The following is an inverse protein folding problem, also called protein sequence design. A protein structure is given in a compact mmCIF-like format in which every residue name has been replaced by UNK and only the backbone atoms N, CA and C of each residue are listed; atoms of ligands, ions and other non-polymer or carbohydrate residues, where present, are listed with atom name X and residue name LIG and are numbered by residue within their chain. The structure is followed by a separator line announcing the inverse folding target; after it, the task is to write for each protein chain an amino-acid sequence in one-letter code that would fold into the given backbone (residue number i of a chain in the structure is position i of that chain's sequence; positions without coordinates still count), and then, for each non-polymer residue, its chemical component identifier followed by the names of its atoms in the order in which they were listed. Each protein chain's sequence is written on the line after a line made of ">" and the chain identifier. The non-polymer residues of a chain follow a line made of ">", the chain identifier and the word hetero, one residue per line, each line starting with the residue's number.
data_IF_927779101558
#
_entry.id   IF_927779101558
#
_cell.length_a   1.000
_cell.length_b   1.000
_cell.length_c   1.000
_cell.angle_alpha   90.00
_cell.angle_beta   90.00
_cell.angle_gamma   90.00
#
_symmetry.space_group_name_H-M   'P 1'
#
loop_
_entity.id
_entity.type
_entity.pdbx_description
1 polymer ?
#
# COMPACT_ATOMS: atom_id res chain seq x y z
N UNK A 1 24.22 16.78 -73.89
CA UNK A 1 23.10 15.43 -72.88
C UNK A 1 23.67 14.77 -71.93
N UNK A 2 24.25 14.95 -70.49
CA UNK A 2 24.89 14.29 -69.72
C UNK A 2 24.28 13.69 -68.40
N UNK A 3 23.86 13.11 -67.83
CA UNK A 3 23.39 12.54 -66.52
C UNK A 3 22.57 11.65 -66.75
N UNK A 4 22.42 10.40 -66.73
CA UNK A 4 21.66 9.61 -65.80
C UNK A 4 22.18 7.94 -65.86
N UNK A 5 22.15 7.26 -64.72
CA UNK A 5 22.50 6.00 -64.24
C UNK A 5 23.95 6.21 -63.37
N UNK A 6 23.55 6.50 -62.29
CA UNK A 6 24.19 6.40 -61.28
C UNK A 6 23.86 6.27 -59.81
N UNK A 7 22.85 5.61 -58.82
CA UNK A 7 23.04 5.50 -57.53
C UNK A 7 22.29 3.87 -57.41
N UNK A 8 22.82 2.77 -57.12
CA UNK A 8 23.16 1.27 -57.43
C UNK A 8 24.11 0.99 -56.07
N UNK A 9 24.35 1.94 -54.87
CA UNK A 9 24.83 1.06 -54.13
C UNK A 9 24.97 1.91 -53.08
N UNK A 10 23.71 2.34 -52.47
CA UNK A 10 23.65 3.02 -50.69
C UNK A 10 22.65 1.73 -50.00
N UNK A 11 22.30 1.22 -50.27
CA UNK A 11 21.42 0.50 -49.01
C UNK A 11 22.62 -0.54 -47.95
N UNK A 12 23.30 0.63 -47.58
CA UNK A 12 24.21 -0.29 -46.32
C UNK A 12 22.52 0.26 -44.94
N UNK A 13 21.71 -0.99 -45.12
CA UNK A 13 21.47 -1.48 -43.76
C UNK A 13 21.39 -0.94 -42.36
N UNK A 14 20.34 0.10 -42.23
CA UNK A 14 20.08 0.65 -41.03
C UNK A 14 19.06 -0.46 -40.26
N UNK A 15 19.91 -1.16 -40.33
CA UNK A 15 19.04 -1.99 -39.09
C UNK A 15 18.64 -1.28 -38.12
N UNK A 16 17.61 -0.76 -37.62
CA UNK A 16 17.20 0.08 -36.81
C UNK A 16 17.26 -0.82 -35.67
N UNK A 17 18.88 -1.63 -34.99
CA UNK A 17 18.19 -2.42 -33.50
C UNK A 17 17.64 -1.39 -32.65
N UNK A 18 16.56 -1.55 -32.80
CA UNK A 18 15.69 -1.20 -31.13
C UNK A 18 16.41 -2.26 -30.31
N UNK A 19 17.44 -1.04 -29.62
CA UNK A 19 17.70 -1.88 -28.76
C UNK A 19 16.31 -2.23 -27.66
N UNK A 20 15.96 -3.30 -27.35
CA UNK A 20 15.40 -4.02 -26.51
C UNK A 20 15.97 -3.25 -25.10
N UNK A 21 15.85 -2.74 -24.11
CA UNK A 21 16.06 -2.40 -23.31
C UNK A 21 16.08 -3.44 -22.42
N UNK A 22 16.84 -3.95 -21.62
CA UNK A 22 16.90 -4.79 -20.38
C UNK A 22 15.26 -4.53 -19.10
N UNK A 23 14.55 -5.25 -19.21
CA UNK A 23 13.10 -5.25 -18.78
C UNK A 23 13.57 -4.13 -17.17
N UNK A 24 13.15 -3.86 -16.62
CA UNK A 24 13.35 -3.57 -15.53
C UNK A 24 12.08 -3.83 -13.96
N UNK A 25 12.30 -4.01 -13.07
CA UNK A 25 10.88 -4.60 -11.83
C UNK A 25 10.52 -3.19 -11.48
N UNK A 26 9.65 -3.29 -11.51
CA UNK A 26 8.61 -2.35 -11.60
C UNK A 26 7.39 -1.94 -10.23
N UNK A 27 7.54 -3.38 -10.09
CA UNK A 27 6.56 -3.94 -8.40
C UNK A 27 6.99 -5.17 -8.00
N UNK A 28 6.18 -5.39 -6.87
CA UNK A 28 6.46 -6.72 -5.71
C UNK A 28 5.27 -7.05 -5.19
N UNK A 29 4.23 -7.77 -5.11
CA UNK A 29 3.20 -8.05 -4.19
C UNK A 29 3.46 -9.31 -4.07
N UNK A 30 2.79 -9.35 -2.76
CA UNK A 30 2.53 -11.11 -2.37
C UNK A 30 1.83 -11.20 -1.10
N UNK A 31 1.02 -12.20 -1.50
CA UNK A 31 0.01 -13.02 -0.75
C UNK A 31 0.19 -13.78 -0.51
N UNK A 32 0.55 -14.42 0.92
CA UNK A 32 0.96 -15.11 1.25
C UNK A 32 0.20 -15.94 2.32
N UNK A 33 -0.67 -16.68 1.85
CA UNK A 33 -1.46 -17.98 2.86
C UNK A 33 -0.66 -19.30 3.32
N UNK A 34 -1.38 -20.02 4.13
CA UNK A 34 -0.91 -21.58 4.51
C UNK A 34 -0.66 -22.26 3.14
N UNK A 35 -0.95 -22.74 2.49
CA UNK A 35 -1.03 -24.06 1.26
C UNK A 35 -0.56 -23.20 0.18
N UNK A 36 -0.64 -22.02 -0.07
CA UNK A 36 -0.43 -21.02 -1.49
C UNK A 36 0.02 -20.26 -1.13
N UNK A 37 1.49 -19.72 -1.68
CA UNK A 37 1.37 -18.25 -1.64
C UNK A 37 1.56 -17.85 -3.36
N UNK A 38 1.20 -16.12 -3.56
CA UNK A 38 1.48 -16.20 -4.72
C UNK A 38 2.56 -14.50 -4.80
N UNK A 39 4.30 -14.55 -5.64
CA UNK A 39 4.15 -13.44 -5.59
C UNK A 39 4.65 -12.83 -6.87
N UNK A 40 3.77 -11.65 -7.26
CA UNK A 40 3.91 -10.86 -8.94
C UNK A 40 4.69 -9.73 -8.58
N UNK A 41 5.26 -9.85 -9.65
CA UNK A 41 6.47 -9.01 -10.50
C UNK A 41 6.29 -8.63 -11.20
N UNK A 42 6.32 -7.34 -11.55
CA UNK A 42 5.93 -6.43 -12.82
C UNK A 42 7.00 -5.88 -13.25
N UNK A 43 6.58 -6.13 -14.66
CA UNK A 43 7.89 -5.04 -15.37
C UNK A 43 7.58 -4.30 -16.25
N UNK A 44 8.43 -3.64 -16.26
CA UNK A 44 8.52 -2.50 -17.60
C UNK A 44 9.51 -2.86 -18.62
N UNK A 45 8.98 -3.46 -19.91
CA UNK A 45 9.94 -4.49 -20.80
C UNK A 45 9.60 -5.84 -20.40
N UNK A 46 10.07 -6.71 -21.54
CA UNK A 46 9.85 -8.41 -21.27
C UNK A 46 11.08 -8.83 -20.78
N UNK A 47 10.56 -9.13 -19.10
CA UNK A 47 11.98 -10.25 -18.66
C UNK A 47 12.49 -11.08 -18.89
N UNK A 48 13.39 -11.38 -18.75
CA UNK A 48 14.30 -12.34 -19.22
C UNK A 48 14.87 -13.09 -17.53
N UNK A 49 14.09 -14.37 -17.13
CA UNK A 49 14.13 -14.73 -16.17
C UNK A 49 14.81 -16.29 -16.00
N UNK A 50 14.91 -16.83 -14.89
CA UNK A 50 15.21 -18.06 -14.53
C UNK A 50 14.89 -18.40 -13.25
N UNK A 51 14.08 -19.49 -12.70
CA UNK A 51 13.69 -20.02 -11.47
C UNK A 51 14.43 -21.29 -11.57
N UNK A 52 14.85 -21.22 -10.16
CA UNK A 52 15.54 -22.41 -9.62
C UNK A 52 15.13 -22.98 -8.15
N UNK A 53 15.36 -23.92 -7.41
CA UNK A 53 14.99 -24.21 -6.47
C UNK A 53 15.96 -25.34 -5.90
N UNK A 54 16.65 -24.77 -4.81
CA UNK A 54 17.54 -25.25 -4.16
C UNK A 54 17.06 -25.99 -2.64
N UNK A 55 16.69 -27.36 -3.10
CA UNK A 55 15.78 -28.08 -2.10
C UNK A 55 14.54 -27.70 -2.41
N UNK A 56 13.87 -27.95 -1.35
CA UNK A 56 12.42 -27.89 -0.88
C UNK A 56 11.62 -26.32 -0.74
N UNK A 57 12.85 -26.14 0.44
CA UNK A 57 12.53 -24.91 1.01
C UNK A 57 13.32 -23.65 0.64
N UNK A 58 13.47 -23.61 -0.61
CA UNK A 58 14.20 -22.30 -0.72
C UNK A 58 13.97 -22.15 -2.11
N UNK A 59 13.60 -20.94 -3.03
CA UNK A 59 13.37 -20.53 -4.39
C UNK A 59 13.64 -19.26 -4.43
N UNK A 60 14.81 -19.36 -5.63
CA UNK A 60 15.33 -18.36 -6.01
C UNK A 60 15.22 -17.75 -7.52
N UNK A 61 14.84 -16.81 -7.77
CA UNK A 61 14.39 -16.25 -8.75
C UNK A 61 15.15 -15.16 -9.38
N UNK A 62 16.05 -15.68 -10.57
CA UNK A 62 17.47 -15.04 -11.06
C UNK A 62 16.64 -14.23 -12.40
N UNK A 63 16.93 -12.59 -12.03
CA UNK A 63 16.28 -11.60 -13.33
C UNK A 63 17.37 -11.19 -13.83
N UNK A 64 17.31 -10.95 -15.29
CA UNK A 64 18.51 -10.50 -16.11
C UNK A 64 18.55 -8.93 -16.05
N UNK A 65 18.65 -8.28 -14.65
CA UNK A 65 18.56 -7.00 -14.51
C UNK A 65 19.40 -6.21 -13.78
N UNK A 66 20.46 -5.07 -13.77
CA UNK A 66 21.43 -4.57 -12.76
C UNK A 66 20.32 -3.56 -11.65
N UNK A 67 20.79 -3.43 -10.65
CA UNK A 67 21.27 -2.66 -9.98
C UNK A 67 20.59 -3.17 -8.45
N UNK A 68 20.03 -2.79 -7.59
CA UNK A 68 19.61 -2.55 -6.73
C UNK A 68 18.07 -2.85 -6.40
N UNK A 69 17.57 -4.07 -5.10
CA UNK A 69 16.26 -3.61 -4.61
C UNK A 69 16.17 -3.54 -2.86
N UNK A 70 16.06 -2.17 -2.52
CA UNK A 70 15.69 -1.75 -1.39
C UNK A 70 14.28 -2.40 -0.62
N UNK A 71 14.27 -2.04 0.69
CA UNK A 71 13.42 -2.59 1.89
C UNK A 71 13.13 -3.94 1.20
N UNK A 72 14.39 -4.82 1.21
CA UNK A 72 14.17 -6.42 1.16
C UNK A 72 15.40 -6.43 2.26
N UNK A 73 15.51 -7.58 2.94
CA UNK A 73 14.71 -8.76 3.30
C UNK A 73 12.82 -8.52 3.75
N UNK A 74 11.72 -8.78 2.82
CA UNK A 74 10.77 -9.01 3.44
C UNK A 74 10.65 -10.41 4.17
N UNK A 75 10.33 -9.91 5.41
CA UNK A 75 10.22 -10.76 6.63
C UNK A 75 8.94 -11.12 6.98
N UNK A 76 8.13 -12.73 6.98
CA UNK A 76 7.11 -12.79 7.25
C UNK A 76 7.22 -13.55 8.83
N UNK A 77 5.72 -13.54 9.24
CA UNK A 77 5.71 -14.64 10.79
C UNK A 77 6.45 -15.61 10.97
N UNK A 78 6.37 -16.47 9.69
CA UNK A 78 6.91 -17.84 9.44
C UNK A 78 5.39 -18.76 10.08
N UNK A 79 4.36 -18.68 9.91
CA UNK A 79 3.33 -18.96 10.19
C UNK A 79 2.64 -19.45 8.52
N UNK A 80 2.70 -18.80 7.57
CA UNK A 80 2.26 -18.93 6.17
C UNK A 80 3.52 -19.35 5.35
N UNK A 81 2.99 -20.34 4.55
CA UNK A 81 4.00 -20.93 3.60
C UNK A 81 5.65 -20.07 3.40
N UNK A 82 5.47 -18.62 3.10
CA UNK A 82 6.44 -17.79 2.86
C UNK A 82 7.42 -17.29 4.12
N UNK A 83 8.03 -17.39 4.42
CA UNK A 83 8.95 -17.08 5.72
C UNK A 83 9.75 -15.81 5.23
N UNK A 84 10.34 -15.30 4.52
CA UNK A 84 11.04 -14.03 3.78
C UNK A 84 11.32 -13.89 2.03
N UNK A 85 11.72 -13.29 1.92
CA UNK A 85 12.09 -12.59 0.36
C UNK A 85 13.42 -11.58 0.49
N UNK A 86 14.41 -12.34 0.52
CA UNK A 86 15.40 -11.28 0.54
C UNK A 86 16.43 -11.54 -0.59
N UNK A 87 17.43 -9.97 -0.87
CA UNK A 87 18.21 -10.55 -2.07
C UNK A 87 19.04 -11.59 -1.67
N UNK A 88 19.15 -12.47 -2.78
CA UNK A 88 20.42 -13.06 -2.90
C UNK A 88 21.88 -12.73 -3.78
N UNK A 89 22.56 -13.39 -3.37
CA UNK A 89 24.04 -13.21 -4.44
C UNK A 89 23.57 -13.14 -5.99
N UNK A 90 24.25 -12.15 -6.74
CA UNK A 90 23.78 -12.63 -8.57
C UNK A 90 24.44 -13.18 -9.17
N UNK A 91 24.11 -14.00 -10.53
CA UNK A 91 24.89 -14.77 -10.87
C UNK A 91 26.06 -13.72 -11.31
N UNK A 92 26.11 -12.97 -12.24
CA UNK A 92 26.44 -12.15 -12.63
C UNK A 92 26.22 -10.34 -12.71
N UNK A 93 27.03 -9.56 -13.05
CA UNK A 93 26.96 -7.96 -12.68
C UNK A 93 25.76 -7.40 -13.81
N UNK A 94 24.75 -8.43 -13.97
CA UNK A 94 23.82 -8.10 -15.24
C UNK A 94 22.54 -8.60 -14.50
N UNK A 95 22.36 -9.29 -13.29
CA UNK A 95 21.35 -9.88 -12.83
C UNK A 95 21.33 -9.90 -11.13
N UNK A 96 19.44 -9.83 -10.80
CA UNK A 96 19.06 -9.76 -9.67
C UNK A 96 19.00 -11.04 -9.16
N UNK A 97 19.74 -11.86 -7.95
CA UNK A 97 18.99 -13.11 -7.52
C UNK A 97 17.65 -12.37 -6.54
N UNK A 98 16.08 -13.09 -6.39
CA UNK A 98 15.80 -13.23 -5.26
C UNK A 98 15.49 -14.40 -4.86
N UNK A 99 15.74 -14.71 -3.48
CA UNK A 99 15.48 -15.59 -2.78
C UNK A 99 13.95 -15.77 -1.85
N UNK A 100 13.42 -16.48 -1.84
CA UNK A 100 11.93 -17.03 -1.25
C UNK A 100 12.41 -17.84 -0.39
N UNK A 101 12.46 -17.84 0.69
CA UNK A 101 12.48 -18.96 1.94
C UNK A 101 10.73 -19.23 2.32
N UNK A 102 11.10 -20.34 2.83
CA UNK A 102 9.72 -21.16 2.62
C UNK A 102 9.80 -21.83 4.18
N UNK A 103 8.64 -21.78 5.17
CA UNK A 103 8.41 -22.41 6.15
C UNK A 103 8.56 -23.66 6.26
N UNK A 104 7.74 -24.17 5.20
CA UNK A 104 7.85 -25.79 4.55
C UNK A 104 8.19 -25.70 3.04
N UNK A 105 7.75 -27.45 3.13
CA UNK A 105 8.59 -27.60 1.65
C UNK A 105 7.03 -27.26 0.77
N UNK A 106 7.63 -26.97 -0.67
CA UNK A 106 6.70 -26.48 -1.44
C UNK A 106 7.22 -26.59 -2.87
N UNK A 107 6.17 -26.16 -4.08
CA UNK A 107 6.80 -26.57 -5.61
C UNK A 107 6.36 -24.59 -5.86
N UNK A 108 7.16 -24.09 -6.75
CA UNK A 108 6.94 -23.13 -7.78
C UNK A 108 7.06 -23.56 -8.69
N UNK A 109 6.12 -22.83 -9.66
CA UNK A 109 5.74 -22.20 -10.92
C UNK A 109 5.81 -21.16 -10.87
N UNK A 110 6.25 -20.45 -12.20
CA UNK A 110 6.57 -18.92 -12.47
C UNK A 110 5.59 -18.87 -14.30
N UNK A 111 4.99 -18.06 -14.19
CA UNK A 111 4.17 -17.61 -15.27
C UNK A 111 4.43 -16.05 -15.91
N UNK A 112 4.69 -15.85 -17.02
CA UNK A 112 5.15 -14.78 -17.37
C UNK A 112 3.77 -14.47 -18.39
N UNK A 113 3.04 -13.27 -18.14
CA UNK A 113 1.79 -12.56 -18.62
C UNK A 113 2.35 -11.24 -19.11
N UNK A 114 1.49 -11.12 -19.62
CA UNK A 114 2.08 -9.70 -21.11
C UNK A 114 0.62 -8.87 -20.79
N UNK A 115 0.33 -7.80 -20.72
CA UNK A 115 -0.94 -7.16 -20.76
C UNK A 115 -0.48 -5.51 -21.18
N UNK A 116 -0.40 -5.19 -22.90
CA UNK A 116 0.08 -4.45 -23.13
C UNK A 116 1.50 -4.34 -23.35
N UNK A 117 2.16 -3.27 -23.12
CA UNK A 117 3.72 -3.04 -22.51
C UNK A 117 4.26 -3.10 -21.66
N UNK A 118 3.16 -3.66 -20.49
CA UNK A 118 3.71 -4.04 -19.33
C UNK A 118 3.79 -5.75 -19.16
N UNK A 119 4.78 -6.71 -18.35
CA UNK A 119 4.77 -7.73 -18.29
C UNK A 119 4.95 -8.03 -16.50
N UNK A 120 4.00 -9.26 -16.44
CA UNK A 120 3.96 -9.84 -15.14
C UNK A 120 4.52 -11.23 -14.92
N UNK A 121 5.39 -11.55 -13.61
CA UNK A 121 5.36 -12.79 -13.88
C UNK A 121 5.05 -13.42 -12.47
N UNK A 122 4.33 -14.05 -12.69
CA UNK A 122 3.49 -14.75 -11.41
C UNK A 122 4.12 -15.64 -11.08
N UNK A 123 4.64 -16.12 -9.62
CA UNK A 123 5.31 -17.02 -9.13
C UNK A 123 4.10 -17.31 -8.48
N UNK A 124 3.76 -18.34 -8.21
CA UNK A 124 2.81 -19.29 -7.76
C UNK A 124 3.65 -20.76 -6.81
N UNK A 125 3.79 -20.61 -5.16
CA UNK A 125 4.43 -21.75 -4.50
C UNK A 125 2.75 -22.26 -4.02
N UNK A 126 2.96 -23.57 -4.14
CA UNK A 126 2.32 -24.62 -3.42
C UNK A 126 3.24 -25.46 -2.64
N UNK A 127 2.20 -25.22 -1.25
CA UNK A 127 2.85 -26.74 -0.24
C UNK A 127 2.73 -27.94 -0.78
N UNK A 128 3.86 -28.84 -0.40
CA UNK A 128 3.52 -30.30 -0.49
C UNK A 128 3.21 -30.85 0.22
N UNK A 129 2.21 -30.14 1.23
CA UNK A 129 1.06 -30.73 1.89
C UNK A 129 -0.35 -31.12 1.13
N UNK A 130 -0.70 -32.61 1.98
CA UNK A 130 -2.39 -32.75 1.45
C UNK A 130 -3.18 -31.73 1.85
N UNK A 131 -4.33 -31.38 0.96
CA UNK A 131 -5.35 -30.58 1.72
C UNK A 131 -6.05 -30.72 2.88
N UNK A 132 -6.49 -29.89 3.91
CA UNK A 132 -6.53 -30.39 5.05
C UNK A 132 -8.04 -31.47 5.48
N UNK A 133 -8.04 -32.50 5.74
CA UNK A 133 -8.86 -33.12 5.86
C UNK A 133 -10.58 -32.62 5.95
N UNK A 134 -11.10 -33.13 4.66
CA UNK A 134 -12.55 -32.08 4.80
C UNK A 134 -13.25 -32.56 6.94
N UNK A 135 -13.97 -31.50 7.09
CA UNK A 135 -14.63 -31.56 8.45
C UNK A 135 -15.63 -33.06 8.29
N UNK A 136 -15.47 -33.33 9.39
CA UNK A 136 -16.12 -34.57 10.04
C UNK A 136 -17.95 -34.38 9.31
N UNK A 137 -18.17 -35.99 8.64
CA UNK A 137 -19.52 -35.53 8.60
C UNK A 137 -20.00 -35.45 9.53
N UNK A 138 -20.88 -34.59 9.73
CA UNK A 138 -22.19 -34.08 10.62
C UNK A 138 -23.20 -34.95 10.85
N UNK A 139 -22.99 -36.43 11.63
CA UNK A 139 -23.67 -36.93 11.91
C UNK A 139 -25.23 -36.88 12.51
N UNK A 140 -25.96 -36.34 12.03
CA UNK A 140 -26.96 -35.42 12.85
C UNK A 140 -27.81 -36.96 13.51
N UNK A 141 -27.64 -37.11 14.84
CA UNK A 141 -28.36 -37.98 15.27
C UNK A 141 -30.07 -36.99 15.44
N UNK A 142 -31.08 -38.71 14.50
CA UNK A 142 -32.23 -38.46 14.59
C UNK A 142 -32.49 -38.51 15.96
N UNK A 143 -33.49 -37.20 16.41
CA UNK A 143 -34.26 -37.06 17.00
C UNK A 143 -35.45 -37.41 16.50
N UNK A 144 -36.51 -37.94 17.35
CA UNK A 144 -38.06 -38.14 16.71
C UNK A 144 -38.67 -36.72 16.60
N UNK A 145 -39.40 -36.42 15.50
CA UNK A 145 -39.89 -34.78 15.39
C UNK A 145 -41.69 -34.85 15.97
N UNK A 146 -42.07 -33.82 16.58
CA UNK A 146 -43.38 -33.80 16.58
C UNK A 146 -44.03 -32.87 14.72
N UNK A 147 -45.45 -33.24 14.45
CA UNK A 147 -45.81 -32.91 13.37
C UNK A 147 -45.89 -31.50 13.32
N UNK A 148 -45.64 -31.14 11.92
CA UNK A 148 -46.10 -29.26 11.66
C UNK A 148 -46.34 -29.47 10.43
N UNK A 149 -47.52 -29.13 9.77
CA UNK A 149 -48.10 -29.04 8.36
C UNK A 149 -47.64 -28.46 7.16
N UNK A 150 -47.63 -28.23 5.76
CA UNK A 150 -46.57 -27.57 5.16
C UNK A 150 -46.49 -26.52 4.12
N UNK A 151 -46.09 -25.63 3.97
CA UNK A 151 -45.88 -24.23 3.44
C UNK A 151 -44.77 -24.35 2.33
N UNK A 152 -44.88 -23.79 1.27
CA UNK A 152 -44.18 -24.20 -0.37
C UNK A 152 -42.59 -23.84 -0.01
N UNK A 153 -41.82 -24.05 -0.74
CA UNK A 153 -40.59 -24.31 -0.77
C UNK A 153 -40.47 -22.79 -1.39
N UNK A 154 -39.30 -21.94 -1.63
CA UNK A 154 -38.39 -20.85 -1.83
C UNK A 154 -37.27 -20.98 -1.86
N UNK A 155 -36.21 -20.93 -2.70
CA UNK A 155 -34.60 -20.80 -2.84
C UNK A 155 -34.07 -19.70 -1.61
N UNK A 156 -33.19 -20.07 -1.07
CA UNK A 156 -32.81 -19.00 -0.08
C UNK A 156 -31.66 -18.27 -0.71
N UNK A 157 -32.20 -16.76 -0.84
CA UNK A 157 -31.49 -15.82 -1.21
C UNK A 157 -30.55 -15.22 -0.45
N UNK A 158 -29.75 -14.95 -1.27
CA UNK A 158 -28.23 -13.80 -0.80
C UNK A 158 -28.86 -12.57 0.16
N UNK A 159 -27.99 -12.63 0.92
CA UNK A 159 -28.59 -11.18 1.76
C UNK A 159 -27.94 -9.62 1.47
N UNK A 160 -26.76 -9.90 0.41
CA UNK A 160 -26.37 -8.45 -0.50
C UNK A 160 -26.80 -8.21 -1.79
N UNK A 161 -28.24 -7.94 -2.12
CA UNK A 161 -28.90 -7.22 -2.96
C UNK A 161 -30.28 -6.55 -2.13
N UNK A 162 -30.70 -5.21 -2.13
CA UNK A 162 -29.92 -4.56 -3.52
C UNK A 162 -30.48 -2.50 -2.83
N UNK A 163 -30.40 -2.29 -3.29
CA UNK A 163 -30.96 -0.80 -3.58
C UNK A 163 -31.65 0.70 -3.04
N UNK A 164 -31.45 1.73 -3.03
CA UNK A 164 -31.45 2.38 -2.77
C UNK A 164 -31.56 3.54 -1.25
N UNK A 165 -30.81 4.35 -1.20
CA UNK A 165 -30.74 5.80 -0.92
C UNK A 165 -32.18 5.82 0.40
N UNK A 166 -31.21 5.92 1.83
CA UNK A 166 -31.80 6.56 3.20
C UNK A 166 -30.32 6.93 3.45
N UNK A 167 -30.10 8.36 3.31
CA UNK A 167 -29.05 9.19 4.17
C UNK A 167 -30.15 8.85 5.95
N UNK A 168 -29.10 8.13 6.48
CA UNK A 168 -29.61 8.30 8.04
C UNK A 168 -28.36 8.57 9.10
N UNK A 169 -28.91 9.84 9.29
CA UNK A 169 -28.34 10.92 10.22
C UNK A 169 -27.71 10.01 11.60
N UNK A 170 -26.44 10.04 12.10
CA UNK A 170 -26.54 9.67 13.54
C UNK A 170 -26.20 10.65 14.23
N UNK A 171 -27.33 10.41 15.17
CA UNK A 171 -27.45 11.54 16.28
C UNK A 171 -26.64 11.12 17.66
N UNK A 172 -25.48 11.96 17.84
CA UNK A 172 -24.43 12.47 18.98
C UNK A 172 -25.05 11.10 20.18
N UNK A 173 -24.05 10.54 20.53
CA UNK A 173 -24.30 10.21 22.00
C UNK A 173 -22.11 9.81 22.18
N UNK A 174 -22.11 11.12 23.11
CA UNK A 174 -21.06 10.66 23.75
C UNK A 174 -20.88 10.04 24.65
N UNK A 175 -20.16 8.51 23.69
CA UNK A 175 -19.66 7.25 24.93
C UNK A 175 -18.17 7.07 24.35
N UNK A 176 -17.23 8.00 25.36
CA UNK A 176 -15.63 7.73 25.28
C UNK A 176 -15.48 6.33 25.90
N UNK A 177 -14.81 5.38 24.60
CA UNK A 177 -14.64 4.00 24.96
C UNK A 177 -12.82 4.05 24.44
N UNK A 178 -11.87 4.22 26.23
CA UNK A 178 -10.54 4.25 26.11
C UNK A 178 -9.50 2.81 25.48
N UNK A 179 -8.57 3.29 24.22
CA UNK A 179 -8.05 1.98 24.38
C UNK A 179 -6.61 2.56 24.84
N UNK A 180 -6.36 1.71 25.82
CA UNK A 180 -4.59 1.77 26.72
C UNK A 180 -3.94 1.90 26.23
N UNK A 181 -3.11 2.08 27.20
CA UNK A 181 -1.57 3.52 26.31
C UNK A 181 -0.38 2.65 26.08
N UNK A 182 0.31 3.03 25.09
CA UNK A 182 1.67 2.84 25.59
C UNK A 182 1.77 4.19 24.56
N UNK A 183 2.13 5.52 24.68
CA UNK A 183 2.26 6.68 24.75
C UNK A 183 3.34 7.31 25.46
N UNK A 184 4.60 7.60 25.05
CA UNK A 184 5.07 8.64 26.17
C UNK A 184 4.92 9.80 25.47
N UNK A 185 4.53 10.75 26.97
CA UNK A 185 4.44 11.80 27.22
C UNK A 185 4.44 12.64 26.31
N UNK A 186 4.47 13.77 25.48
CA UNK A 186 4.94 14.84 25.27
C UNK A 186 4.14 16.09 24.53
N UNK A 187 3.23 17.26 25.01
CA UNK A 187 2.74 18.12 24.50
C UNK A 187 3.32 18.87 23.60
N UNK A 188 4.05 18.07 22.97
CA UNK A 188 4.75 18.31 21.78
C UNK A 188 5.06 17.42 20.45
N UNK A 189 4.25 16.44 20.69
CA UNK A 189 4.49 15.46 19.47
C UNK A 189 4.31 15.95 18.17
N UNK A 190 5.24 16.10 17.29
CA UNK A 190 4.93 16.35 15.79
C UNK A 190 4.29 15.45 15.17
N UNK A 191 3.12 16.21 13.98
CA UNK A 191 2.05 14.89 13.42
C UNK A 191 3.47 14.70 12.15
N UNK A 192 3.88 13.44 12.01
CA UNK A 192 4.75 12.69 11.32
C UNK A 192 3.85 12.50 10.17
N UNK A 193 4.85 13.16 8.73
CA UNK A 193 4.25 12.78 7.39
C UNK A 193 5.18 12.13 6.94
N UNK A 194 4.32 10.69 6.79
CA UNK A 194 5.73 10.25 5.45
C UNK A 194 5.38 10.22 4.70
N UNK A 195 6.24 10.60 3.61
CA UNK A 195 6.40 10.91 1.99
C UNK A 195 6.83 10.51 1.02
N UNK A 196 6.18 9.69 0.54
CA UNK A 196 6.74 8.30 -0.79
C UNK A 196 7.21 9.44 -1.94
N UNK A 197 8.08 9.08 -2.24
CA UNK A 197 8.85 9.34 -3.82
C UNK A 197 8.06 8.76 -4.30
N UNK A 198 7.23 8.39 -5.73
CA UNK A 198 6.92 7.45 -6.09
C UNK A 198 8.13 6.88 -7.25
N UNK A 199 8.19 5.33 -7.60
CA UNK A 199 9.17 5.04 -8.54
C UNK A 199 10.44 4.73 -7.64
N UNK A 200 11.64 4.84 -8.52
CA UNK A 200 12.80 4.97 -8.48
C UNK A 200 14.08 3.95 -8.65
N UNK A 201 15.21 3.99 -8.55
CA UNK A 201 16.34 3.00 -9.18
C UNK A 201 15.66 2.83 -10.62
N UNK A 202 15.40 1.27 -11.15
CA UNK A 202 15.64 0.86 -12.15
C UNK A 202 13.85 0.74 -12.61
N UNK A 203 12.81 1.28 -11.88
CA UNK A 203 11.63 1.86 -12.26
C UNK A 203 11.48 3.30 -12.50
N UNK A 204 11.75 3.68 -13.54
CA UNK A 204 12.04 5.16 -14.16
C UNK A 204 10.40 6.36 -13.76
N UNK A 205 9.14 5.37 -13.72
CA UNK A 205 7.75 5.66 -13.54
C UNK A 205 7.65 6.06 -15.32
N UNK A 206 6.74 6.80 -15.39
CA UNK A 206 6.73 7.44 -16.70
C UNK A 206 7.65 8.28 -17.45
N UNK A 207 7.80 8.01 -18.57
CA UNK A 207 9.30 8.79 -19.37
C UNK A 207 7.96 9.98 -19.99
N UNK A 208 8.53 11.40 -19.80
CA UNK A 208 8.06 12.48 -21.02
C UNK A 208 8.25 12.76 -22.46
N UNK A 209 8.01 13.26 -23.67
CA UNK A 209 8.21 13.26 -24.56
C UNK A 209 9.67 13.94 -24.73
N UNK A 210 10.44 14.80 -23.77
CA UNK A 210 11.31 15.06 -23.89
C UNK A 210 12.37 14.69 -22.93
N UNK A 211 11.95 13.30 -22.31
CA UNK A 211 13.33 12.30 -21.45
C UNK A 211 12.83 12.88 -20.30
N UNK A 212 12.18 13.29 -19.46
CA UNK A 212 12.30 13.80 -18.26
C UNK A 212 11.43 12.29 -17.50
N UNK A 213 12.07 11.69 -16.20
CA UNK A 213 11.13 10.43 -15.58
C UNK A 213 10.74 11.09 -14.64
N UNK A 214 9.46 10.39 -14.35
CA UNK A 214 8.94 10.40 -13.15
C UNK A 214 9.77 10.43 -11.86
N UNK A 215 9.96 9.10 -11.74
CA UNK A 215 11.51 9.34 -10.58
C UNK A 215 12.01 10.34 -10.04
N UNK A 216 12.25 11.27 -11.21
CA UNK A 216 13.09 12.17 -10.70
C UNK A 216 12.40 13.54 -10.59
N UNK A 217 11.11 14.08 -11.11
CA UNK A 217 10.30 14.74 -10.63
C UNK A 217 9.71 13.79 -8.94
N UNK A 218 9.54 13.36 -9.10
CA UNK A 218 8.70 12.79 -7.59
C UNK A 218 9.79 12.79 -6.42
N UNK A 219 10.60 12.64 -6.21
CA UNK A 219 11.97 13.21 -5.22
C UNK A 219 12.04 14.35 -5.05
N UNK A 220 12.39 15.44 -5.98
CA UNK A 220 12.58 16.04 -6.03
C UNK A 220 11.28 17.06 -5.07
N UNK A 221 10.23 17.17 -5.60
CA UNK A 221 8.81 17.49 -4.86
C UNK A 221 8.85 16.75 -3.52
N UNK A 222 9.58 15.48 -3.50
CA UNK A 222 8.82 14.92 -1.81
C UNK A 222 10.08 15.55 -1.12
N UNK A 223 11.42 16.08 -1.72
CA UNK A 223 12.39 16.76 -0.48
C UNK A 223 12.02 18.09 -0.53
N UNK A 224 11.63 18.96 -1.27
CA UNK A 224 10.87 20.46 -0.94
C UNK A 224 9.60 20.25 0.11
N UNK A 225 9.24 19.34 0.10
CA UNK A 225 7.46 19.19 0.62
C UNK A 225 8.41 18.80 2.22
N UNK A 226 9.04 17.96 2.09
CA UNK A 226 10.17 17.18 3.67
C UNK A 226 10.62 18.73 4.35
N UNK A 227 11.36 19.39 3.55
CA UNK A 227 11.61 20.80 3.52
C UNK A 227 10.76 21.62 4.84
N UNK A 228 9.97 21.77 3.95
CA UNK A 228 8.69 22.67 4.67
C UNK A 228 8.05 22.17 6.05
N UNK A 229 7.70 20.94 5.65
CA UNK A 229 7.20 20.18 6.72
C UNK A 229 8.01 20.13 8.30
N UNK A 230 9.51 20.11 8.07
CA UNK A 230 10.57 20.00 8.95
C UNK A 230 10.90 21.55 10.22
N UNK A 231 10.47 22.21 8.21
CA UNK A 231 11.10 24.04 9.23
C UNK A 231 9.54 24.78 10.15
N UNK A 232 8.41 23.41 9.78
CA UNK A 232 6.90 23.64 10.53
C UNK A 232 7.13 22.92 11.97
N UNK A 233 6.58 23.70 13.43
CA UNK A 233 7.04 23.05 14.32
C UNK A 233 5.63 22.14 14.19
N UNK A 234 5.02 22.19 13.74
CA UNK A 234 3.90 20.90 14.06
C UNK A 234 4.32 20.00 13.28
N UNK A 235 4.84 19.71 12.44
CA UNK A 235 4.95 18.52 11.58
C UNK A 235 6.34 18.20 11.11
N UNK A 236 6.86 16.53 11.38
CA UNK A 236 8.21 15.71 10.82
C UNK A 236 7.69 15.37 9.56
N UNK A 237 8.54 15.61 8.61
CA UNK A 237 8.36 14.89 7.52
C UNK A 237 9.60 13.58 7.37
N UNK A 238 9.54 12.39 6.73
CA UNK A 238 10.22 11.62 6.60
C UNK A 238 10.15 11.08 5.09
N UNK A 239 10.94 10.45 4.29
CA UNK A 239 11.35 10.52 2.84
C UNK A 239 10.93 8.76 3.06
N UNK A 240 10.10 7.40 2.55
CA UNK A 240 10.30 6.43 2.17
C UNK A 240 11.78 6.45 1.27
N UNK A 241 12.17 7.36 0.29
CA UNK A 241 13.57 7.25 -0.70
C UNK A 241 13.75 8.26 -0.05
N UNK A 242 15.52 8.92 0.09
CA UNK A 242 15.99 9.81 -0.38
C UNK A 242 17.44 9.03 -1.63
N UNK A 243 17.64 8.30 -2.21
CA UNK A 243 18.15 8.31 -3.11
C UNK A 243 17.15 7.57 -4.01
N UNK A 244 17.99 7.51 -5.80
CA UNK A 244 17.50 6.53 -6.72
C UNK A 244 18.24 5.00 -6.38
N UNK A 245 16.60 4.38 -5.88
CA UNK A 245 16.74 3.20 -5.66
C UNK A 245 15.17 2.64 -5.39
N UNK A 246 15.08 1.48 -5.57
CA UNK A 246 13.54 0.88 -6.39
C UNK A 246 13.30 0.33 -4.83
N UNK A 247 12.04 0.70 -4.04
CA UNK A 247 11.14 0.24 -3.16
C UNK A 247 10.26 -0.35 -3.66
N UNK A 248 9.92 -1.90 -3.24
CA UNK A 248 8.49 -2.58 -3.47
C UNK A 248 7.14 -1.28 -2.55
N UNK A 249 6.29 -1.90 -3.43
CA UNK A 249 4.42 -1.24 -2.83
C UNK A 249 4.65 -1.39 -1.61
N UNK A 250 4.68 -2.37 -1.28
CA UNK A 250 4.73 -2.71 0.48
C UNK A 250 5.70 -2.42 1.51
N UNK A 251 6.93 -2.15 0.41
CA UNK A 251 8.07 -1.43 1.58
C UNK A 251 7.45 -0.34 1.80
N UNK A 252 6.70 0.57 0.57
CA UNK A 252 6.85 2.03 1.56
C UNK A 252 5.95 2.52 2.19
N UNK A 253 4.95 1.79 2.52
CA UNK A 253 3.96 1.40 3.78
C UNK A 253 4.67 1.03 4.74
N UNK A 254 5.70 -0.32 4.84
CA UNK A 254 6.47 -0.58 6.00
C UNK A 254 7.53 0.29 6.25
N UNK A 255 7.95 1.08 5.65
CA UNK A 255 8.48 2.37 5.80
C UNK A 255 7.95 3.62 6.61
N UNK A 256 6.77 3.94 6.18
CA UNK A 256 5.96 4.64 7.21
C UNK A 256 5.06 4.01 8.47
N UNK A 257 5.32 3.33 8.59
CA UNK A 257 4.94 2.00 9.61
C UNK A 257 6.51 2.67 10.28
N UNK A 258 7.55 1.65 10.75
CA UNK A 258 8.37 1.84 11.30
C UNK A 258 9.11 3.57 11.64
N UNK A 259 8.49 4.49 10.95
CA UNK A 259 8.92 5.87 11.40
C UNK A 259 7.77 6.18 12.19
N UNK A 260 6.52 5.56 12.71
CA UNK A 260 5.54 6.13 13.20
C UNK A 260 4.45 7.44 12.37
N UNK A 261 4.38 7.03 11.17
CA UNK A 261 3.94 8.21 10.34
C UNK A 261 2.13 8.03 10.96
N UNK A 262 1.50 9.28 11.14
CA UNK A 262 0.28 9.81 11.13
C UNK A 262 -0.86 9.69 9.98
N UNK A 263 0.36 9.98 8.37
CA UNK A 263 -0.04 10.19 7.46
C UNK A 263 0.93 9.65 6.76
N UNK A 264 0.42 9.29 5.21
CA UNK A 264 0.82 9.32 3.93
C UNK A 264 0.68 9.77 2.85
N UNK A 265 1.77 10.52 2.15
CA UNK A 265 1.56 10.83 0.96
C UNK A 265 2.69 10.62 -0.12
N UNK A 266 1.94 10.02 -0.92
CA UNK A 266 2.30 9.53 -1.80
C UNK A 266 2.22 10.69 -3.60
N UNK A 267 3.71 10.70 -3.58
CA UNK A 267 4.26 11.77 -4.82
C UNK A 267 4.00 10.90 -6.09
N UNK A 268 3.65 11.49 -7.56
CA UNK A 268 3.07 10.48 -8.77
C UNK A 268 3.27 11.87 -10.20
N UNK A 269 3.69 11.27 -10.72
CA UNK A 269 3.81 12.34 -12.05
C UNK A 269 2.94 11.45 -13.39
N UNK A 270 1.83 10.94 -13.50
CA UNK A 270 0.58 10.48 -14.36
C UNK A 270 0.91 10.65 -15.76
N UNK A 271 0.72 9.59 -16.68
CA UNK A 271 0.68 9.54 -18.03
C UNK A 271 -0.10 9.14 -18.66
N UNK A 272 -0.93 9.29 -19.66
CA UNK A 272 -2.22 9.04 -20.48
C UNK A 272 -1.99 8.76 -21.95
N UNK A 273 -2.21 7.79 -22.59
CA UNK A 273 -2.53 7.24 -23.98
C UNK A 273 -3.04 8.89 -24.48
N UNK A 274 -4.18 9.72 -24.37
CA UNK A 274 -4.08 10.96 -24.36
C UNK A 274 -3.15 12.40 -24.11
N UNK A 275 -2.09 12.73 -24.90
CA UNK A 275 -0.79 13.45 -24.40
C UNK A 275 -1.65 14.87 -24.63
N UNK A 276 -2.81 14.97 -24.56
CA UNK A 276 -4.08 16.17 -24.30
C UNK A 276 -4.65 16.34 -22.88
N UNK A 277 -4.07 14.95 -22.12
CA UNK A 277 -4.90 15.09 -20.89
C UNK A 277 -3.73 16.15 -19.71
N UNK A 278 -4.13 17.02 -18.97
CA UNK A 278 -3.38 18.16 -18.13
C UNK A 278 -4.13 18.26 -16.90
N UNK A 279 -3.04 18.57 -15.70
CA UNK A 279 -3.74 18.86 -14.52
C UNK A 279 -3.42 17.94 -13.55
N UNK A 280 -3.18 18.57 -11.78
CA UNK A 280 -3.47 17.51 -11.17
C UNK A 280 -4.64 16.86 -10.70
N UNK A 281 -4.18 15.78 -9.92
CA UNK A 281 -5.29 15.11 -9.02
C UNK A 281 -4.78 13.93 -8.08
N UNK A 282 -5.90 14.24 -7.39
CA UNK A 282 -5.37 13.41 -5.55
C UNK A 282 -6.63 12.28 -5.54
N UNK A 283 -5.49 11.33 -4.93
CA UNK A 283 -6.59 9.66 -5.21
C UNK A 283 -6.70 9.47 -3.72
N UNK A 284 -7.32 8.54 -3.19
CA UNK A 284 -7.63 7.94 -1.91
C UNK A 284 -8.00 6.61 -2.26
N UNK A 285 -8.36 5.69 -1.66
CA UNK A 285 -8.51 4.35 -1.64
C UNK A 285 -9.88 3.83 -1.80
N UNK A 286 -10.24 2.98 -2.36
CA UNK A 286 -11.78 2.97 -3.31
C UNK A 286 -11.73 1.89 -2.09
N UNK A 287 -13.47 2.03 -1.83
CA UNK A 287 -14.11 1.01 -0.55
C UNK A 287 -14.25 -0.40 -1.17
N UNK A 288 -14.02 -0.79 -2.23
CA UNK A 288 -14.18 -2.07 -2.76
C UNK A 288 -12.39 -2.46 -2.36
N UNK A 289 -11.76 -1.69 -2.88
CA UNK A 289 -10.10 -2.04 -2.20
C UNK A 289 -9.89 -2.44 -1.20
N UNK A 290 -10.35 -1.23 -0.49
CA UNK A 290 -9.98 -1.15 1.14
C UNK A 290 -10.79 -2.80 1.98
N UNK A 291 -12.22 -3.28 1.24
CA UNK A 291 -12.46 -4.21 1.75
C UNK A 291 -11.90 -5.51 1.15
N UNK A 292 -11.45 -5.63 0.01
CA UNK A 292 -10.18 -6.60 -0.35
C UNK A 292 -9.33 -6.59 0.49
N UNK A 293 -8.59 -5.39 1.06
CA UNK A 293 -7.55 -5.65 1.84
C UNK A 293 -7.76 -5.96 2.95
N UNK A 294 -9.20 -5.50 3.95
CA UNK A 294 -9.36 -6.07 5.03
C UNK A 294 -10.06 -7.25 5.10
N UNK A 295 -10.02 -8.36 3.94
CA UNK A 295 -9.97 -9.53 3.78
C UNK A 295 -8.42 -10.01 4.15
N UNK A 296 -8.19 -9.95 2.88
CA UNK A 296 -6.64 -10.46 3.31
C UNK A 296 -5.33 -10.06 4.31
N UNK A 297 -6.21 -9.14 5.07
CA UNK A 297 -5.18 -8.85 6.63
C UNK A 297 -5.76 -9.65 7.47
N UNK A 298 -7.05 -9.92 7.56
CA UNK A 298 -7.82 -11.13 8.19
C UNK A 298 -7.89 -12.20 8.23
N UNK A 299 -7.28 -12.67 6.83
CA UNK A 299 -6.48 -13.83 6.47
C UNK A 299 -4.96 -14.22 6.97
N UNK A 300 -4.21 -13.04 7.38
CA UNK A 300 -3.16 -12.90 7.34
C UNK A 300 -2.92 -12.74 8.90
N UNK A 301 -2.72 -13.62 9.60
CA UNK A 301 -2.36 -13.19 11.12
C UNK A 301 -0.97 -12.51 11.72
N UNK A 302 -0.37 -12.46 10.76
CA UNK A 302 0.64 -11.99 10.98
C UNK A 302 0.43 -10.06 10.83
N UNK A 303 0.02 -9.82 9.81
CA UNK A 303 -0.41 -8.31 9.63
C UNK A 303 -1.35 -7.75 10.39
N UNK A 304 -2.52 -8.88 11.40
CA UNK A 304 -3.42 -8.45 12.51
C UNK A 304 -2.44 -7.93 13.11
N UNK A 305 -1.56 -8.27 13.94
CA UNK A 305 -0.81 -8.37 14.89
C UNK A 305 -0.03 -7.02 14.41
N UNK A 306 0.72 -6.94 13.84
CA UNK A 306 1.19 -5.38 13.55
C UNK A 306 0.80 -4.46 13.50
N UNK A 307 -0.96 -4.32 13.17
CA UNK A 307 -1.60 -3.48 13.17
C UNK A 307 -2.35 -2.82 14.40
N UNK A 308 -2.77 -4.28 15.49
CA UNK A 308 -3.32 -4.24 16.67
C UNK A 308 -1.99 -3.89 17.84
N UNK A 309 -0.84 -3.55 17.18
CA UNK A 309 0.36 -3.12 17.96
C UNK A 309 0.13 -3.62 19.44
N UNK A 310 0.98 -4.89 19.67
CA UNK A 310 0.95 -5.51 20.57
C UNK A 310 -0.17 -6.26 21.46
N UNK A 311 -1.56 -5.58 21.33
CA UNK A 311 -2.84 -5.84 21.30
C UNK A 311 -3.36 -6.90 20.57
N UNK A 312 -2.55 -6.71 19.53
CA UNK A 312 -2.56 -8.05 18.37
C UNK A 312 -2.12 -9.52 19.30
N UNK A 313 -1.20 -9.55 19.92
CA UNK A 313 -0.81 -11.03 20.52
C UNK A 313 -1.53 -11.04 21.63
N UNK A 314 -2.90 -10.57 22.44
CA UNK A 314 -3.37 -10.52 22.81
C UNK A 314 -5.04 -11.44 22.36
N UNK A 315 -5.18 -10.40 20.95
CA UNK A 315 -6.31 -10.92 19.97
C UNK A 315 -6.11 -11.68 19.15
N UNK A 316 -4.86 -12.30 19.29
CA UNK A 316 -4.26 -13.19 17.72
C UNK A 316 -4.01 -14.78 18.70
N UNK A 317 -3.65 -14.65 20.37
CA UNK A 317 -3.22 -15.56 21.29
C UNK A 317 -4.33 -15.88 21.98
N UNK A 318 -5.16 -14.59 22.28
CA UNK A 318 -6.55 -15.66 23.46
C UNK A 318 -7.45 -16.20 22.12
N UNK A 319 -8.61 -16.81 22.88
CA UNK A 319 -10.17 -16.88 21.94
C UNK A 319 -10.46 -15.80 21.68
N UNK A 320 -9.49 -15.16 20.81
CA UNK A 320 -10.48 -13.67 20.11
C UNK A 320 -11.16 -13.63 19.13
N UNK A 321 -12.53 -12.98 19.31
CA UNK A 321 -13.25 -13.47 18.27
C UNK A 321 -12.96 -12.65 17.17
N UNK A 322 -12.99 -13.78 16.08
CA UNK A 322 -12.90 -13.13 14.42
C UNK A 322 -13.37 -11.56 14.21
N UNK A 323 -14.68 -11.46 15.23
CA UNK A 323 -15.69 -10.77 15.21
C UNK A 323 -15.08 -9.26 15.47
N UNK A 324 -14.37 -9.12 16.34
CA UNK A 324 -13.98 -8.42 16.81
C UNK A 324 -12.76 -7.36 16.74
N UNK A 325 -11.81 -8.68 16.01
CA UNK A 325 -10.52 -8.24 15.10
C UNK A 325 -10.91 -7.68 13.88
N UNK A 326 -12.48 -8.29 13.46
CA UNK A 326 -12.81 -7.63 12.61
C UNK A 326 -13.24 -5.67 12.40
N UNK A 327 -14.40 -5.97 13.81
CA UNK A 327 -14.81 -4.72 14.10
C UNK A 327 -13.69 -3.51 13.91
N UNK A 328 -12.34 -3.68 14.53
CA UNK A 328 -11.73 -2.89 15.05
C UNK A 328 -11.13 -2.58 13.82
N UNK A 329 -10.90 -3.22 13.01
CA UNK A 329 -10.34 -3.05 11.24
C UNK A 329 -10.93 -2.40 10.74
N UNK A 330 -12.34 -2.88 10.54
CA UNK A 330 -13.68 -1.91 10.08
C UNK A 330 -13.46 -0.33 10.43
N UNK A 331 -13.53 0.13 11.69
CA UNK A 331 -13.29 0.30 12.38
C UNK A 331 -11.96 2.15 12.17
N UNK A 332 -10.76 1.47 11.97
CA UNK A 332 -9.44 2.28 11.68
C UNK A 332 -9.77 2.33 10.27
N UNK A 333 -10.15 0.97 9.20
CA UNK A 333 -10.22 1.36 8.18
C UNK A 333 -11.17 2.41 7.50
N UNK A 334 -12.72 2.70 8.02
CA UNK A 334 -13.38 3.52 8.22
C UNK A 334 -12.90 4.81 8.60
N UNK A 335 -12.31 5.23 9.39
CA UNK A 335 -11.56 6.31 9.84
C UNK A 335 -9.83 6.93 8.89
N UNK A 336 -9.62 5.63 8.60
CA UNK A 336 -8.52 5.94 7.79
C UNK A 336 -8.97 6.66 6.17
N UNK A 337 -9.86 6.16 5.33
CA UNK A 337 -10.40 6.73 4.50
C UNK A 337 -11.06 7.73 4.82
N UNK A 338 -11.93 8.60 5.45
CA UNK A 338 -12.00 9.58 6.16
C UNK A 338 -10.97 10.42 6.03
N UNK A 339 -10.10 10.50 6.75
CA UNK A 339 -9.28 11.39 6.97
C UNK A 339 -8.13 11.56 5.51
N UNK A 340 -8.05 10.15 5.03
CA UNK A 340 -7.56 10.72 4.09
C UNK A 340 -8.16 11.60 2.63
N UNK A 341 -9.49 11.14 2.56
CA UNK A 341 -10.40 11.91 1.91
C UNK A 341 -10.70 13.70 2.19
N UNK A 342 -10.53 13.85 3.78
CA UNK A 342 -10.55 14.82 4.28
C UNK A 342 -9.63 15.66 3.69
N UNK A 343 -8.27 15.14 4.02
CA UNK A 343 -6.74 15.81 3.40
C UNK A 343 -6.70 16.01 2.22
N UNK A 344 -7.16 15.04 1.29
CA UNK A 344 -7.18 15.23 -0.54
C UNK A 344 -8.34 16.56 -0.49
N UNK A 345 -9.44 16.94 -0.43
CA UNK A 345 -10.22 17.43 -0.18
C UNK A 345 -9.29 19.13 -0.17
N UNK A 346 -8.71 18.98 1.20
CA UNK A 346 -7.82 19.91 1.67
C UNK A 346 -6.83 20.32 0.63
N UNK A 347 -6.12 19.57 -0.24
CA UNK A 347 -4.66 19.19 -0.62
C UNK A 347 -5.44 19.83 -1.94
N UNK A 348 -6.76 19.82 -2.99
CA UNK A 348 -6.99 19.97 -4.26
C UNK A 348 -7.35 21.31 -4.33
N UNK A 349 -7.63 21.74 -3.13
CA UNK A 349 -8.22 23.86 -2.68
C UNK A 349 -6.79 24.22 -2.92
N UNK A 350 -5.64 23.57 -2.46
CA UNK A 350 -4.54 24.21 -2.61
C UNK A 350 -3.72 24.14 -3.94
N UNK A 351 -3.82 22.78 -4.94
CA UNK A 351 -3.60 22.64 -6.20
C UNK A 351 -4.13 23.34 -6.91
N UNK A 352 -5.68 23.24 -7.14
CA UNK A 352 -6.08 24.57 -7.97
C UNK A 352 -5.59 26.06 -8.21
N UNK A 353 -5.38 26.40 -7.15
CA UNK A 353 -4.44 27.80 -7.01
C UNK A 353 -3.19 27.89 -7.70
N UNK A 354 -2.28 26.62 -8.19
CA UNK A 354 -1.08 26.82 -8.94
C UNK A 354 -1.50 26.58 -10.41
N UNK A 355 -2.16 25.83 -10.35
CA UNK A 355 -2.88 24.96 -12.33
C UNK A 355 -4.07 24.23 -12.18
N UNK A 356 -3.81 23.75 -13.34
CA UNK A 356 -5.39 22.79 -13.56
C UNK A 356 -5.70 22.03 -12.59
N UNK A 357 -6.60 21.48 -12.46
CA UNK A 357 -6.83 19.71 -12.43
C UNK A 357 -7.75 19.56 -13.14
N UNK A 358 -6.86 18.02 -12.96
CA UNK A 358 -7.69 16.49 -14.03
C UNK A 358 -9.14 16.35 -13.25
N UNK A 359 -9.12 16.23 -12.18
CA UNK A 359 -9.78 15.92 -11.02
C UNK A 359 -10.44 17.10 -9.87
N UNK A 360 -11.11 17.85 -9.60
CA UNK A 360 -11.45 18.45 -8.92
C UNK A 360 -12.33 17.81 -7.74
N UNK A 361 -12.17 16.77 -7.10
CA UNK A 361 -12.41 15.99 -6.20
C UNK A 361 -11.64 15.26 -6.31
N UNK A 362 -11.48 14.32 -4.55
CA UNK A 362 -10.46 12.97 -4.71
C UNK A 362 -11.10 12.00 -5.40
N UNK A 363 -10.28 11.16 -6.00
CA UNK A 363 -10.79 10.41 -6.81
C UNK A 363 -10.40 8.69 -5.95
N UNK A 364 -11.17 7.39 -6.42
CA UNK A 364 -10.98 6.44 -5.33
C UNK A 364 -10.82 5.12 -6.52
N UNK A 365 -9.29 4.83 -5.78
CA UNK A 365 -8.35 4.16 -6.83
C UNK A 365 -7.99 3.09 -5.77
N UNK A 366 -7.62 2.11 -6.41
CA UNK A 366 -7.28 0.67 -6.25
C UNK A 366 -5.68 0.58 -6.25
N UNK A 367 -4.77 1.56 -5.59
CA UNK A 367 -3.47 1.50 -6.00
C UNK A 367 -2.81 1.38 -4.39
N UNK A 368 -1.53 0.29 -4.47
CA UNK A 368 -1.14 -0.65 -4.02
C UNK A 368 -0.63 0.31 -2.54
N UNK A 369 -0.09 1.46 -2.91
CA UNK A 369 0.66 2.57 -1.82
C UNK A 369 -0.38 2.63 -0.81
N UNK A 370 -1.62 3.25 -1.09
CA UNK A 370 -2.89 3.00 -0.48
C UNK A 370 -4.18 2.47 0.12
N UNK A 371 -2.99 0.95 0.44
CA UNK A 371 -3.34 -0.13 0.65
C UNK A 371 -3.04 -0.01 2.47
N UNK A 372 -2.41 0.50 3.29
CA UNK A 372 -2.56 1.14 4.16
C UNK A 372 -3.57 0.86 5.05
N UNK A 373 -4.31 0.05 6.23
CA UNK A 373 -5.56 -0.11 6.84
C UNK A 373 -5.53 1.56 7.98
N UNK A 374 -4.21 1.23 8.74
CA UNK A 374 -3.64 1.89 9.98
C UNK A 374 -3.20 3.58 9.56
N UNK A 375 -2.31 3.55 8.25
CA UNK A 375 -1.86 5.00 8.01
C UNK A 375 -3.19 5.45 7.18
N UNK A 376 -4.27 6.38 7.17
CA UNK A 376 -4.09 7.72 6.36
C UNK A 376 -3.24 7.89 5.17
N UNK A 377 -4.00 7.60 4.11
CA UNK A 377 -3.13 7.62 2.29
C UNK A 377 -3.99 8.63 1.73
N UNK A 378 -3.08 9.43 1.02
CA UNK A 378 -3.57 9.86 -0.58
C UNK A 378 -2.14 9.78 -1.55
N UNK A 379 -2.75 9.72 -3.03
CA UNK A 379 -1.49 9.65 -3.60
C UNK A 379 -1.60 10.97 -4.80
N UNK A 380 -1.08 11.77 -4.54
CA UNK A 380 -1.09 13.25 -5.55
C UNK A 380 -0.55 12.63 -7.27
N UNK A 381 -1.06 12.83 -7.99
CA UNK A 381 -0.40 12.87 -9.23
C UNK A 381 -0.59 14.71 -9.49
N UNK A 382 0.38 14.97 -10.09
CA UNK A 382 1.14 16.45 -9.98
C UNK A 382 1.04 17.03 -11.42
N UNK A 383 0.82 16.26 -12.08
CA UNK A 383 -0.20 16.22 -13.47
C UNK A 383 0.48 14.95 -14.90
N UNK A 384 0.47 15.71 -15.53
CA UNK A 384 0.71 14.17 -17.31
C UNK A 384 2.22 14.69 -17.61
N UNK A 385 2.73 14.05 -17.09
CA UNK A 385 4.52 14.05 -17.66
C UNK A 385 4.27 13.42 -18.66
N UNK A 386 3.15 12.73 -19.76
CA UNK A 386 2.88 12.50 -21.35
C UNK A 386 2.61 13.60 -21.85
N UNK A 387 2.44 14.57 -21.18
CA UNK A 387 1.81 15.94 -22.26
C UNK A 387 3.26 17.36 -22.36
N UNK A 388 3.82 17.61 -23.23
CA UNK A 388 4.57 18.39 -23.24
C UNK A 388 4.86 19.67 -22.59
N UNK A 389 3.65 20.32 -22.24
CA UNK A 389 3.69 21.54 -21.48
C UNK A 389 3.70 21.23 -20.10
N UNK A 390 3.27 20.07 -19.86
CA UNK A 390 3.28 19.62 -18.06
C UNK A 390 4.82 19.52 -17.79
N UNK A 391 5.26 18.49 -18.91
CA UNK A 391 6.84 17.82 -18.88
C UNK A 391 7.77 18.93 -18.52
N UNK A 392 7.39 20.14 -18.67
CA UNK A 392 8.57 21.09 -18.89
C UNK A 392 8.26 21.92 -17.17
N UNK A 393 6.97 22.10 -16.95
CA UNK A 393 6.39 22.36 -15.74
C UNK A 393 7.13 21.63 -14.82
N UNK A 394 6.68 19.82 -14.72
CA UNK A 394 6.99 19.02 -14.13
C UNK A 394 8.47 18.99 -13.88
N UNK A 395 9.13 19.44 -15.34
CA UNK A 395 11.18 19.69 -14.79
C UNK A 395 11.13 20.90 -14.18
N UNK A 396 10.59 21.92 -14.00
CA UNK A 396 10.96 23.13 -13.28
C UNK A 396 11.15 23.11 -12.09
N UNK A 397 12.19 23.73 -10.94
CA UNK A 397 12.42 24.08 -9.82
C UNK A 397 11.12 24.36 -9.24
N UNK A 398 10.95 25.68 -9.70
CA UNK A 398 9.89 26.51 -9.05
C UNK A 398 8.76 25.90 -9.25
N UNK A 399 8.55 25.09 -10.55
CA UNK A 399 6.83 24.54 -10.17
C UNK A 399 6.85 23.71 -9.33
N UNK A 400 8.06 23.03 -8.74
CA UNK A 400 8.37 21.54 -8.21
C UNK A 400 7.75 21.89 -6.47
N UNK A 401 8.64 23.56 -6.44
CA UNK A 401 8.54 24.12 -5.23
C UNK A 401 6.84 24.68 -4.93
N UNK A 402 6.49 25.10 -6.02
CA UNK A 402 4.78 25.33 -6.06
C UNK A 402 3.86 24.26 -5.66
N UNK A 403 3.91 23.08 -6.29
CA UNK A 403 3.49 21.72 -5.47
C UNK A 403 3.76 21.13 -4.22
N UNK A 404 5.06 21.55 -3.94
CA UNK A 404 5.31 20.93 -2.33
C UNK A 404 4.61 22.31 -1.85
N UNK A 405 4.10 23.42 -2.09
CA UNK A 405 3.91 24.39 -1.04
C UNK A 405 2.07 24.10 -1.16
N UNK A 406 1.83 23.84 -2.02
CA UNK A 406 0.39 23.26 -2.71
C UNK A 406 -0.10 22.12 -1.35
N UNK A 407 0.79 21.15 -1.44
CA UNK A 407 0.64 20.02 -0.89
C UNK A 407 0.94 19.86 0.98
N UNK A 408 1.76 20.89 1.54
CA UNK A 408 2.42 21.38 2.09
C UNK A 408 1.18 22.21 3.19
N UNK A 409 0.53 23.34 2.73
CA UNK A 409 -0.64 24.09 3.17
C UNK A 409 -1.99 23.20 2.90
N UNK A 410 -2.34 22.18 2.15
CA UNK A 410 -3.34 21.46 2.53
C UNK A 410 -3.30 20.27 3.48
N UNK A 411 -2.48 19.90 3.76
CA UNK A 411 -1.85 18.84 5.46
C UNK A 411 -1.92 20.17 6.22
N UNK A 412 -1.42 21.10 6.21
CA UNK A 412 -1.35 22.07 7.79
C UNK A 412 -3.05 22.59 7.82
N UNK A 413 -3.49 22.99 6.70
CA UNK A 413 -4.71 23.44 6.86
C UNK A 413 -5.63 22.49 7.47
N UNK A 414 -5.72 20.95 7.00
CA UNK A 414 -6.05 19.93 7.86
C UNK A 414 -5.82 19.97 9.05
N UNK A 415 -4.85 19.60 9.18
CA UNK A 415 -4.06 19.35 10.60
C UNK A 415 -3.93 20.32 11.73
N UNK A 416 -4.14 21.69 11.60
CA UNK A 416 -5.18 22.99 11.92
C UNK A 416 -5.98 22.65 12.50
N UNK A 417 -6.88 22.13 11.59
CA UNK A 417 -8.51 22.44 12.04
C UNK A 417 -8.69 20.78 12.54
N UNK A 418 -7.87 19.75 12.51
CA UNK A 418 -8.07 18.39 13.48
C UNK A 418 -7.09 17.92 14.00
N UNK A 419 -6.74 18.88 15.58
CA UNK A 419 -5.16 18.98 15.58
C UNK A 419 -5.22 17.33 16.45
N UNK A 420 -4.59 16.79 16.44
CA UNK A 420 -4.38 15.10 17.07
C UNK A 420 -4.53 15.13 18.87
N UNK A 421 -5.56 14.50 19.43
CA UNK A 421 -6.36 14.12 20.33
C UNK A 421 -4.80 13.46 20.79
N UNK A 422 -4.62 14.19 21.97
CA UNK A 422 -4.01 13.46 23.16
C UNK A 422 -5.07 13.26 24.05
N UNK A 423 -4.49 11.61 24.21
CA UNK A 423 -5.34 11.35 25.88
C UNK A 423 -5.73 11.90 27.11
N UNK A 424 -6.74 12.00 27.62
CA UNK A 424 -6.64 12.66 29.18
C UNK A 424 -5.42 12.25 29.74
N UNK A 425 -4.67 13.30 30.62
CA UNK A 425 -3.67 13.31 31.56
C UNK A 425 -4.21 12.70 32.48
N UNK A 426 -4.04 11.93 33.49
CA UNK A 426 -3.88 11.07 34.33
C UNK A 426 -3.75 12.01 35.40
N UNK A 427 -4.71 12.88 36.01
CA UNK A 427 -4.29 13.74 37.40
C UNK A 427 -4.06 12.79 38.79
N UNK A 428 -3.17 12.80 39.21
CA UNK A 428 -2.51 11.93 40.32
C UNK A 428 -3.76 11.16 41.30
N UNK A 429 -4.16 9.77 41.52
CA UNK A 429 -5.25 9.13 42.01
C UNK A 429 -4.66 10.04 43.80
N UNK A 430 -5.89 10.37 44.27
CA UNK A 430 -5.86 10.26 45.86
C UNK A 430 -6.27 9.05 46.09
N UNK A 431 -5.32 8.69 46.77
CA UNK A 431 -5.60 7.68 47.24
C UNK A 431 -6.81 7.32 48.68
N UNK A 432 -7.73 6.87 48.31
CA UNK A 432 -8.98 6.93 49.11
C UNK A 432 -8.56 5.59 50.05
N UNK A 433 -8.04 5.45 51.03
CA UNK A 433 -7.96 4.73 51.74
C UNK A 433 -9.23 3.64 52.56
N UNK A 434 -9.23 2.43 51.70
CA UNK A 434 -10.71 1.54 52.59
C UNK A 434 -10.05 0.71 53.85
N UNK A 435 -11.00 2.17 54.90
CA UNK A 435 -11.01 1.00 55.93
C UNK A 435 -12.15 -0.15 55.90
N UNK A 436 -11.03 -1.18 56.02
CA UNK A 436 -12.11 -2.68 56.36
C UNK A 436 -12.24 -2.39 58.05
N UNK A 437 -13.94 -2.70 57.56
CA UNK A 437 -14.74 -2.87 59.37
C UNK A 437 -14.64 -4.16 59.48
N UNK A 438 -13.49 -4.23 60.65
CA UNK A 438 -13.59 -5.56 61.29
C UNK A 438 -14.42 -6.15 62.27
N UNK A 439 -14.97 -6.96 62.25
CA UNK A 439 -16.07 -7.58 63.67
C UNK A 439 -15.25 -7.22 65.18
N UNK A 440 -15.99 -6.48 65.40
CA UNK A 440 -16.33 -6.91 67.31
C UNK A 440 -17.71 -6.92 67.77
N UNK A 441 -18.13 -7.79 68.15
CA UNK A 441 -19.16 -8.66 69.33
C UNK A 441 -18.67 -7.59 70.41
N UNK A 442 -19.25 -7.13 71.19
CA UNK A 442 -19.67 -7.02 72.93
C UNK A 442 -20.31 -6.10 73.36
N UNK A 443 -21.53 -6.85 73.93
CA UNK A 443 -22.87 -6.52 74.75
C UNK A 443 -23.58 -5.22 74.91
#
# INVERSE_FOLDING_TARGET
>A
MIYRIRNWLMATLVLLCAQAGAASLSDLQVSNGDQQARITLSFIGDPEYAVSQDGKRTVALDIKQTGVIQGLPLLFSGNNLVKSIRSGTPKDAQSLRLLVDLTENGKADAVKRQNGGNYTVVFTIKADAPPPPPPPPVVAKRVEAPVVAPRPAEPARNPFKAENDRTTAVTSSNTSTRPAARASTNSGDKVVIAIDAGHGGQDPGAIGPGGTREKNVTIAVARKLRSLLNDDPMFKGVLTRDGDYFISVMGRSDVARKQNANFLVSIHADAAPNRDATGASVWVLSNRRANSEMAGWLEQHEKQSELLGGAGDVLANSQADPYLSQAVLDLQFGHSQRVGYDVATSMIGQLERIGSMHKRRPEHASLGVLRSPDIPSVLVETGFISNNSEERLLASDDYQQQLAEAIYKGLRNYFQAHPMQTGPQGAPAQTASAVSPGNTLTN
#
